data_IF_127766981590
#
_entry.id   IF_127766981590
#
_cell.length_a   1.000
_cell.length_b   1.000
_cell.length_c   1.000
_cell.angle_alpha   90.00
_cell.angle_beta   90.00
_cell.angle_gamma   90.00
#
_symmetry.space_group_name_H-M   'P 1'
#
loop_
_entity.id
_entity.type
_entity.pdbx_description
1 polymer ?
#
# COMPACT_ATOMS: atom_id res chain seq x y z
N UNK A 1 -4.50 16.57 -18.01
CA UNK A 1 -3.92 16.54 -16.85
C UNK A 1 -4.06 15.00 -15.82
N UNK A 2 -2.95 14.36 -15.42
CA UNK A 2 -2.88 13.09 -14.11
C UNK A 2 -3.39 13.94 -12.86
N UNK A 3 -3.88 12.76 -12.13
CA UNK A 3 -3.87 12.86 -10.74
C UNK A 3 -2.35 12.84 -10.23
N UNK A 4 -2.49 13.77 -8.93
CA UNK A 4 -1.34 13.40 -7.84
C UNK A 4 -0.90 12.54 -6.87
N UNK A 5 0.31 12.71 -6.24
CA UNK A 5 0.50 11.39 -4.84
C UNK A 5 -0.28 11.33 -3.47
N UNK A 6 -0.73 12.77 -3.47
CA UNK A 6 -1.74 13.15 -2.92
C UNK A 6 -3.44 12.69 -2.82
N UNK A 7 -3.87 13.02 -4.13
CA UNK A 7 -4.91 12.29 -4.60
C UNK A 7 -4.53 10.68 -4.65
N UNK A 8 -3.61 10.07 -5.03
CA UNK A 8 -3.22 8.87 -4.52
C UNK A 8 -3.74 8.74 -3.71
N UNK A 9 -2.91 8.93 -2.78
CA UNK A 9 -3.04 8.87 -1.01
C UNK A 9 -4.40 8.48 -0.85
N UNK A 10 -5.25 9.57 -0.54
CA UNK A 10 -6.60 10.18 0.21
C UNK A 10 -7.47 8.35 -0.61
N UNK A 11 -6.99 8.26 -1.87
CA UNK A 11 -7.80 7.40 -2.82
C UNK A 11 -7.71 6.13 -1.81
N UNK A 12 -6.61 5.94 -1.46
CA UNK A 12 -5.84 4.43 -1.12
C UNK A 12 -6.45 4.30 -0.35
N UNK A 13 -6.03 5.42 0.63
CA UNK A 13 -7.60 4.82 2.21
C UNK A 13 -8.58 4.41 2.14
N UNK A 14 -9.06 4.10 0.52
CA UNK A 14 -11.15 3.80 0.97
C UNK A 14 -10.62 2.16 0.86
N UNK A 15 -11.05 1.53 1.72
CA UNK A 15 -10.91 -0.24 1.76
C UNK A 15 -11.90 -0.81 0.28
N UNK A 16 -11.33 -1.63 0.14
CA UNK A 16 -11.68 -2.60 -1.38
C UNK A 16 -12.86 -2.91 -0.79
N UNK A 17 -14.04 -2.62 -0.98
CA UNK A 17 -15.35 -3.34 -0.83
C UNK A 17 -15.58 -2.60 1.46
N UNK A 18 -16.75 -3.62 1.54
CA UNK A 18 -17.29 -3.49 2.96
C UNK A 18 -15.59 -4.09 3.87
N UNK A 19 -15.78 -3.01 4.90
CA UNK A 19 -14.86 -3.79 6.00
C UNK A 19 -15.12 -4.65 7.03
N UNK A 20 -15.35 -6.37 6.40
CA UNK A 20 -15.61 -7.25 7.58
C UNK A 20 -14.38 -6.77 8.73
N UNK A 21 -15.01 -7.84 9.97
CA UNK A 21 -14.17 -7.33 11.08
C UNK A 21 -12.84 -7.84 11.19
N UNK A 22 -12.70 -8.83 10.16
CA UNK A 22 -11.14 -9.38 10.12
C UNK A 22 -9.98 -8.74 9.44
N UNK A 23 -10.17 -7.78 8.70
CA UNK A 23 -9.32 -7.47 7.66
C UNK A 23 -8.24 -5.94 8.67
N UNK A 24 -7.08 -5.84 7.89
CA UNK A 24 -6.76 -4.84 8.59
C UNK A 24 -6.87 -3.57 9.05
N UNK A 25 -6.57 -3.02 9.80
CA UNK A 25 -6.62 -1.34 9.87
C UNK A 25 -5.35 -0.96 9.13
N UNK A 26 -5.42 -0.08 7.74
CA UNK A 26 -4.34 0.25 7.26
C UNK A 26 -4.56 1.64 6.97
N UNK A 27 -3.53 2.56 7.38
CA UNK A 27 -3.38 3.94 7.20
C UNK A 27 -2.20 4.08 6.32
N UNK A 28 -2.38 4.46 5.46
CA UNK A 28 -1.43 5.32 4.38
C UNK A 28 -0.93 6.70 4.62
N UNK A 29 0.35 6.83 5.49
CA UNK A 29 0.92 8.38 5.70
C UNK A 29 1.39 9.04 4.75
N UNK A 30 2.24 8.27 4.02
CA UNK A 30 2.98 8.96 2.39
C UNK A 30 3.11 7.82 1.28
N UNK A 31 3.00 7.82 -0.05
CA UNK A 31 3.49 7.91 -1.31
C UNK A 31 3.84 8.89 -1.90
N UNK A 32 5.16 8.12 -2.57
CA UNK A 32 6.48 8.78 -3.36
C UNK A 32 7.13 7.74 -4.38
N UNK A 33 7.17 8.44 -5.09
CA UNK A 33 8.46 7.82 -6.35
C UNK A 33 9.69 8.18 -6.10
N UNK A 34 10.29 6.79 -6.34
CA UNK A 34 11.84 7.29 -5.88
C UNK A 34 12.66 7.18 -7.49
N UNK A 35 11.64 6.81 -8.54
CA UNK A 35 12.27 6.89 -9.62
C UNK A 35 12.17 4.82 -10.07
N UNK A 36 12.18 4.04 -9.53
CA UNK A 36 11.73 2.79 -9.21
C UNK A 36 11.11 1.99 -9.09
N UNK A 37 10.68 2.47 -7.80
CA UNK A 37 9.46 2.00 -6.79
C UNK A 37 8.51 3.03 -6.46
N UNK A 38 7.10 2.39 -6.68
CA UNK A 38 6.28 3.48 -5.49
C UNK A 38 6.80 2.96 -3.89
N UNK A 39 6.70 3.96 -3.20
CA UNK A 39 6.91 3.94 -1.95
C UNK A 39 6.02 4.44 -0.88
N UNK A 40 5.79 3.16 -0.46
CA UNK A 40 4.11 3.61 0.46
C UNK A 40 4.52 3.52 2.24
N UNK A 41 4.55 4.59 2.68
CA UNK A 41 4.63 4.73 4.10
C UNK A 41 3.44 4.60 5.01
N UNK A 42 3.03 3.39 5.42
CA UNK A 42 1.72 2.94 6.45
C UNK A 42 1.99 2.22 7.56
N UNK A 43 0.87 2.41 8.17
CA UNK A 43 0.54 1.50 9.34
C UNK A 43 -0.56 0.90 9.18
N UNK A 44 0.28 -0.47 9.79
CA UNK A 44 -1.06 -1.86 9.32
C UNK A 44 -0.97 -2.34 10.78
N UNK A 45 -2.12 -2.91 11.34
CA UNK A 45 -2.27 -3.99 12.40
C UNK A 45 -3.56 -4.36 12.14
N UNK A 46 -3.93 -5.95 12.74
CA UNK A 46 -4.94 -6.15 12.72
C UNK A 46 -5.88 -5.94 14.23
N UNK A 47 -6.89 -6.63 13.75
CA UNK A 47 -8.30 -6.65 15.02
C UNK A 47 -7.46 -6.62 16.10
N UNK A 48 -6.84 -7.56 16.74
CA UNK A 48 -5.90 -7.94 17.93
C UNK A 48 -4.20 -7.67 17.65
N UNK A 49 -3.58 -7.35 16.21
CA UNK A 49 -2.57 -6.86 16.53
C UNK A 49 -2.27 -5.27 16.52
N UNK A 50 -1.50 -4.81 17.64
CA UNK A 50 -0.80 -3.32 17.64
C UNK A 50 -0.81 -2.60 16.01
N UNK A 51 -1.13 -1.80 15.57
CA UNK A 51 -0.64 -1.25 14.62
C UNK A 51 1.22 -0.67 14.59
N UNK A 52 1.78 -1.40 13.26
CA UNK A 52 3.06 -1.05 13.17
C UNK A 52 3.12 -0.02 11.87
N UNK A 53 3.72 0.45 12.19
CA UNK A 53 4.45 1.85 10.99
C UNK A 53 5.26 0.52 10.28
N UNK A 54 5.38 1.23 8.65
CA UNK A 54 5.61 -0.46 7.32
C UNK A 54 6.17 0.81 6.48
N UNK A 55 7.51 0.84 5.67
CA UNK A 55 8.15 1.42 4.18
C UNK A 55 7.65 -0.14 3.71
N UNK A 56 7.01 -0.09 2.45
CA UNK A 56 6.79 -1.00 1.54
C UNK A 56 7.38 -0.05 0.16
N UNK A 57 8.21 -0.76 -0.10
CA UNK A 57 8.64 -0.34 -2.26
C UNK A 57 8.54 -1.43 -2.93
N UNK A 58 7.31 -1.02 -3.67
CA UNK A 58 6.59 -1.88 -4.68
C UNK A 58 7.58 -1.96 -6.32
N UNK A 59 7.27 -2.55 -6.79
CA UNK A 59 8.07 -2.36 -8.55
C UNK A 59 7.28 -1.17 -8.90
N UNK A 60 7.97 0.14 -8.96
CA UNK A 60 7.42 1.08 -9.79
C UNK A 60 6.62 0.46 -11.13
N UNK A 61 5.50 0.33 -11.45
CA UNK A 61 4.59 0.56 -12.94
C UNK A 61 4.35 2.56 -13.28
N UNK A 62 5.19 3.01 -12.54
CA UNK A 62 5.01 4.78 -12.97
C UNK A 62 4.75 4.78 -14.23
N UNK A 63 5.05 4.30 -15.50
CA UNK A 63 4.51 4.54 -16.43
C UNK A 63 3.11 4.10 -17.24
N UNK A 64 2.60 3.10 -16.24
CA UNK A 64 1.41 2.57 -16.35
C UNK A 64 0.13 3.27 -15.04
N UNK A 65 0.45 3.43 -14.13
CA UNK A 65 -0.41 4.05 -12.87
C UNK A 65 -0.73 4.95 -13.43
N UNK A 66 0.47 6.48 -13.52
CA UNK A 66 -0.08 7.67 -13.68
C UNK A 66 -1.32 7.68 -15.01
N UNK A 67 -0.75 6.74 -16.00
CA UNK A 67 -1.82 7.03 -17.12
C UNK A 67 -3.47 6.21 -17.02
N UNK A 68 -3.39 5.30 -15.78
CA UNK A 68 -4.96 5.30 -15.69
C UNK A 68 -5.31 6.29 -14.58
N UNK A 69 -6.71 5.84 -14.97
CA UNK A 69 -7.94 6.49 -13.72
C UNK A 69 -7.20 6.74 -12.69
N UNK A 70 -7.57 7.44 -11.63
CA UNK A 70 -7.08 7.65 -10.07
C UNK A 70 -7.91 6.56 -9.38
N UNK A 71 -9.20 5.68 -9.37
CA UNK A 71 -9.90 5.11 -8.93
C UNK A 71 -9.25 3.31 -9.41
N UNK A 72 -8.61 3.03 -10.14
CA UNK A 72 -7.86 2.51 -10.73
C UNK A 72 -6.85 2.12 -10.03
N UNK A 73 -5.88 3.09 -10.06
CA UNK A 73 -4.41 3.19 -9.87
C UNK A 73 -4.59 3.02 -7.96
N UNK A 74 -5.68 3.39 -7.45
CA UNK A 74 -5.65 3.82 -6.07
C UNK A 74 -6.05 2.03 -5.96
N UNK A 75 -6.86 1.59 -6.84
CA UNK A 75 -7.57 -0.06 -6.08
C UNK A 75 -6.39 -0.94 -6.41
N UNK A 76 -5.09 -0.74 -7.29
CA UNK A 76 -3.97 -1.89 -7.85
C UNK A 76 -3.10 -1.56 -6.48
N UNK A 77 -2.84 -0.19 -5.71
CA UNK A 77 -1.88 0.04 -4.59
C UNK A 77 -2.42 -0.34 -3.22
N UNK A 78 -3.86 -0.24 -3.20
CA UNK A 78 -4.62 -0.85 -2.48
C UNK A 78 -4.73 -2.59 -2.10
N UNK A 79 -5.24 -3.07 -3.31
CA UNK A 79 -4.69 -4.34 -3.50
C UNK A 79 -3.05 -5.20 -2.94
N UNK A 80 -2.43 -4.16 -3.58
CA UNK A 80 -1.00 -4.53 -2.94
C UNK A 80 -0.54 -4.56 -2.09
N UNK A 81 -1.33 -3.58 -0.50
CA UNK A 81 -0.94 -3.45 0.33
C UNK A 81 -1.88 -4.76 1.35
N UNK A 82 -2.93 -4.83 0.38
CA UNK A 82 -3.86 -5.80 1.42
C UNK A 82 -3.08 -7.46 1.25
N UNK A 83 -2.61 -7.50 0.16
CA UNK A 83 -1.87 -8.46 -0.30
C UNK A 83 -1.33 -9.23 0.84
N UNK A 84 -0.27 -8.08 0.59
CA UNK A 84 1.24 -7.96 1.62
C UNK A 84 1.02 -8.24 2.88
N UNK A 85 -0.48 -7.39 3.59
CA UNK A 85 -0.72 -8.18 4.90
C UNK A 85 -0.57 -9.25 5.23
N UNK A 86 -1.71 -10.06 4.59
CA UNK A 86 -2.16 -10.96 4.25
C UNK A 86 -0.94 -11.96 4.00
N UNK A 87 0.03 -12.07 3.30
CA UNK A 87 0.86 -13.19 3.23
C UNK A 87 1.86 -12.47 4.10
N UNK A 88 2.44 -11.69 4.99
CA UNK A 88 3.84 -11.16 5.64
C UNK A 88 4.15 -12.00 6.72
N UNK A 89 3.53 -12.80 7.34
CA UNK A 89 4.18 -14.11 7.71
C UNK A 89 4.76 -14.90 7.21
N UNK A 90 4.42 -15.66 6.25
CA UNK A 90 5.45 -16.15 5.25
C UNK A 90 6.22 -15.73 4.50
N UNK A 91 6.53 -14.52 4.36
CA UNK A 91 7.95 -13.47 4.23
C UNK A 91 8.25 -12.66 5.23
N UNK A 92 9.42 -13.53 6.04
CA UNK A 92 9.21 -12.08 6.99
C UNK A 92 10.57 -11.33 6.29
N UNK A 93 11.14 -11.72 5.45
CA UNK A 93 12.28 -10.71 4.35
C UNK A 93 11.97 -10.02 3.51
N UNK A 94 10.23 -9.62 3.28
CA UNK A 94 9.98 -9.51 2.15
C UNK A 94 8.89 -10.43 1.35
N UNK A 95 7.80 -10.43 0.65
CA UNK A 95 7.72 -10.44 -0.49
C UNK A 95 8.45 -10.76 -2.05
N UNK A 96 8.51 -12.00 -2.69
CA UNK A 96 9.26 -11.30 -3.95
C UNK A 96 8.42 -10.41 -5.04
N UNK A 97 9.69 -9.35 -5.32
CA UNK A 97 9.69 -8.06 -5.66
C UNK A 97 9.26 -7.19 -4.49
N UNK A 98 8.66 -6.65 -3.71
CA UNK A 98 8.18 -6.19 -2.54
C UNK A 98 9.27 -6.10 -1.60
N UNK A 99 9.97 -4.92 -1.63
CA UNK A 99 10.95 -5.04 -0.44
C UNK A 99 9.84 -4.04 0.96
N UNK A 100 10.24 -4.43 2.43
CA UNK A 100 9.48 -4.29 3.13
C UNK A 100 10.54 -3.90 4.36
N UNK A 101 10.07 -3.06 5.02
CA UNK A 101 10.84 -2.18 6.43
C UNK A 101 9.96 -1.98 7.34
N UNK A 102 10.28 -2.59 8.63
CA UNK A 102 9.36 -1.94 9.86
C UNK A 102 10.51 -0.49 10.29
N UNK A 103 9.21 0.62 10.23
CA UNK A 103 9.78 1.15 11.04
C UNK A 103 9.37 1.75 12.48
N UNK A 104 10.45 2.32 13.39
CA UNK A 104 9.94 2.60 14.80
C UNK A 104 8.46 1.86 15.65
#
# INVERSE_FOLDING_TARGET
MGWTFDELRAAVQRPLGDPGPSRPVIVVNDLRDDGVHLVVDLEAGGAEERSRRWELAFPSVEGDLTRMPLDHAALIVRANIEEWWDTRGQYPEGMPCVAQKRLG
#
